data_IF_043560484537
#
_entry.id   IF_043560484537
#
_cell.length_a   1.000
_cell.length_b   1.000
_cell.length_c   1.000
_cell.angle_alpha   90.00
_cell.angle_beta   90.00
_cell.angle_gamma   90.00
#
_symmetry.space_group_name_H-M   'P 1'
#
loop_
_entity.id
_entity.type
_entity.pdbx_description
1 polymer ?
#
# COMPACT_ATOMS: atom_id res chain seq x y z
N UNK A 1 18.76 -6.24 -16.26
CA UNK A 1 18.21 -5.34 -15.72
C UNK A 1 16.56 -5.58 -16.47
N UNK A 2 15.78 -6.03 -16.54
CA UNK A 2 14.63 -6.61 -16.83
C UNK A 2 13.73 -5.65 -17.23
N UNK A 3 12.86 -4.76 -17.77
CA UNK A 3 12.06 -4.04 -17.13
C UNK A 3 10.71 -4.82 -17.58
N UNK A 4 9.82 -5.59 -16.49
CA UNK A 4 8.91 -6.02 -16.49
C UNK A 4 8.09 -5.22 -17.14
N UNK A 5 7.45 -5.61 -18.34
CA UNK A 5 6.64 -4.95 -19.36
C UNK A 5 4.91 -5.27 -18.61
N UNK A 6 4.89 -3.80 -18.44
CA UNK A 6 2.84 -4.26 -18.41
C UNK A 6 2.07 -4.53 -19.25
N UNK A 7 1.82 -5.36 -19.46
CA UNK A 7 1.00 -5.77 -20.19
C UNK A 7 -0.35 -5.80 -20.52
N UNK A 8 -0.99 -4.64 -20.80
CA UNK A 8 -2.45 -4.53 -20.46
C UNK A 8 -2.71 -5.04 -21.71
N UNK A 9 -4.20 -5.80 -21.71
CA UNK A 9 -4.95 -6.80 -22.22
C UNK A 9 -5.79 -5.88 -22.47
N UNK A 10 -6.31 -5.21 -22.99
CA UNK A 10 -7.98 -4.70 -23.33
C UNK A 10 -8.78 -5.26 -24.40
N UNK A 11 -9.27 -6.30 -24.25
CA UNK A 11 -9.68 -7.17 -24.69
C UNK A 11 -11.38 -6.90 -24.71
N UNK A 12 -11.96 -5.66 -25.04
CA UNK A 12 -13.36 -5.87 -25.02
C UNK A 12 -14.23 -6.13 -25.88
N UNK A 13 -14.40 -7.12 -25.28
CA UNK A 13 -15.72 -8.37 -26.26
C UNK A 13 -16.92 -7.92 -26.32
N UNK A 14 -17.32 -6.71 -26.81
CA UNK A 14 -19.16 -5.98 -26.34
C UNK A 14 -19.85 -7.50 -27.12
N UNK A 15 -19.97 -8.46 -25.59
CA UNK A 15 -21.35 -9.56 -26.38
C UNK A 15 -21.88 -9.34 -25.22
N UNK A 16 -23.48 -9.15 -25.24
CA UNK A 16 -24.48 -8.49 -24.27
C UNK A 16 -25.29 -9.73 -23.63
N UNK A 17 -24.26 -10.94 -23.47
CA UNK A 17 -24.50 -11.58 -22.32
C UNK A 17 -24.35 -11.54 -20.73
N UNK A 18 -25.61 -11.96 -19.98
CA UNK A 18 -25.50 -11.32 -18.73
C UNK A 18 -24.89 -12.43 -17.59
N UNK A 19 -23.03 -11.70 -18.45
CA UNK A 19 -22.11 -12.53 -17.38
C UNK A 19 -22.03 -11.44 -16.31
N UNK A 20 -22.14 -12.07 -15.21
CA UNK A 20 -21.81 -11.53 -14.01
C UNK A 20 -20.35 -11.46 -14.10
N UNK A 21 -19.86 -10.01 -14.17
CA UNK A 21 -18.09 -9.74 -14.74
C UNK A 21 -17.83 -10.03 -13.07
N UNK A 22 -17.67 -11.05 -12.58
CA UNK A 22 -16.54 -10.54 -11.47
C UNK A 22 -15.48 -9.83 -11.87
N UNK A 23 -15.64 -8.66 -11.89
CA UNK A 23 -14.72 -7.68 -11.27
C UNK A 23 -13.65 -8.34 -10.33
N UNK A 24 -12.80 -9.26 -10.65
CA UNK A 24 -11.54 -9.96 -9.77
C UNK A 24 -10.96 -8.36 -9.45
N UNK A 25 -11.43 -7.50 -8.74
CA UNK A 25 -10.63 -6.35 -7.86
C UNK A 25 -9.23 -6.65 -7.82
N UNK A 26 -7.92 -7.47 -8.54
CA UNK A 26 -7.21 -8.31 -8.57
C UNK A 26 -6.43 -6.78 -7.64
N UNK A 27 -5.97 -8.05 -6.49
CA UNK A 27 -4.76 -7.88 -5.46
C UNK A 27 -4.02 -6.26 -5.41
N UNK A 28 -5.13 -5.18 -5.22
CA UNK A 28 -4.86 -4.06 -4.49
C UNK A 28 -4.82 -3.71 -3.36
N UNK A 29 -4.10 -4.90 -2.77
CA UNK A 29 -3.99 -4.63 -1.42
C UNK A 29 -2.53 -4.58 -1.24
N UNK A 30 -1.53 -3.49 -0.87
CA UNK A 30 0.03 -3.31 -0.87
C UNK A 30 0.32 -4.87 -0.56
N UNK A 31 1.58 -5.24 -1.08
CA UNK A 31 2.37 -6.11 -1.37
C UNK A 31 1.23 -7.99 -1.71
N UNK A 32 0.44 -7.51 -2.52
CA UNK A 32 -0.91 -8.68 -2.47
C UNK A 32 -1.32 -8.98 -1.38
N UNK A 33 -1.50 -8.76 -0.34
CA UNK A 33 -1.78 -9.06 0.95
C UNK A 33 -0.61 -9.10 1.81
N UNK A 34 0.29 -9.21 1.61
CA UNK A 34 1.41 -10.33 2.37
C UNK A 34 1.65 -9.11 3.67
N UNK A 35 2.19 -9.52 4.60
CA UNK A 35 2.90 -8.88 5.59
C UNK A 35 3.55 -7.95 5.17
N UNK A 36 3.50 -6.52 5.80
CA UNK A 36 4.85 -5.67 5.99
C UNK A 36 5.81 -6.16 7.11
N UNK A 37 6.84 -6.60 6.63
CA UNK A 37 8.07 -6.80 7.21
C UNK A 37 8.92 -5.35 7.85
N UNK A 38 8.98 -4.48 7.03
CA UNK A 38 9.87 -3.38 7.10
C UNK A 38 9.08 -1.88 6.55
N UNK A 39 9.24 -0.72 7.39
CA UNK A 39 9.23 0.59 6.70
C UNK A 39 9.99 1.49 7.12
N UNK A 40 10.10 2.15 6.18
CA UNK A 40 11.40 3.35 6.17
C UNK A 40 10.53 4.56 5.85
N UNK A 41 10.30 6.21 6.40
CA UNK A 41 10.09 7.09 5.76
C UNK A 41 11.32 8.03 5.48
N UNK A 42 10.94 8.26 4.58
CA UNK A 42 12.02 9.84 3.46
C UNK A 42 12.27 10.65 4.60
N UNK A 43 13.53 11.53 4.82
CA UNK A 43 13.87 12.40 5.35
C UNK A 43 13.17 13.36 5.65
N UNK A 44 12.49 13.86 4.50
CA UNK A 44 11.66 15.01 4.28
C UNK A 44 10.14 14.61 4.69
N UNK A 45 9.76 13.62 5.15
CA UNK A 45 8.14 12.59 5.08
C UNK A 45 7.49 12.56 4.35
N UNK A 46 7.85 13.08 3.18
CA UNK A 46 7.05 13.38 1.85
C UNK A 46 6.64 11.78 1.36
N UNK A 47 7.47 11.07 1.78
CA UNK A 47 7.36 9.35 0.80
C UNK A 47 7.54 8.60 2.26
N UNK A 48 6.88 7.68 2.32
CA UNK A 48 6.57 6.20 2.86
C UNK A 48 6.90 4.70 1.93
N UNK A 49 8.09 3.94 2.68
CA UNK A 49 8.19 2.97 1.41
C UNK A 49 8.16 1.82 2.43
N UNK A 50 7.29 0.46 2.20
CA UNK A 50 6.62 -1.10 2.64
C UNK A 50 7.74 -1.46 2.14
N UNK A 51 7.79 -2.91 3.23
CA UNK A 51 8.93 -4.05 1.95
C UNK A 51 8.23 -5.36 2.83
N UNK A 52 7.71 -6.14 2.18
CA UNK A 52 7.20 -7.48 2.51
C UNK A 52 8.29 -8.79 2.20
N UNK A 53 8.82 -9.26 3.45
CA UNK A 53 9.54 -10.35 2.92
C UNK A 53 9.36 -11.75 2.62
N UNK A 54 7.62 -11.57 2.75
CA UNK A 54 7.26 -12.95 1.99
C UNK A 54 7.25 -13.13 0.86
N UNK A 55 7.25 -11.72 -0.13
CA UNK A 55 7.61 -11.96 -1.63
C UNK A 55 8.02 -11.01 -2.19
N UNK A 56 9.53 -10.38 -1.51
CA UNK A 56 10.11 -9.36 -1.88
C UNK A 56 9.84 -7.98 -2.47
N UNK A 57 8.19 -7.76 -2.00
CA UNK A 57 7.81 -6.97 -2.72
C UNK A 57 8.18 -5.59 -1.87
N UNK A 58 8.38 -4.23 -2.08
CA UNK A 58 8.65 -2.88 -2.01
C UNK A 58 7.28 -1.86 -2.70
N UNK A 59 6.48 -1.56 -2.29
CA UNK A 59 5.66 -0.30 -2.04
C UNK A 59 6.27 0.93 -1.70
N UNK A 60 5.96 2.17 -2.56
CA UNK A 60 5.83 3.49 -2.05
C UNK A 60 4.77 4.25 -1.83
N UNK A 61 4.68 4.96 -0.86
CA UNK A 61 3.23 5.69 -0.70
C UNK A 61 3.63 7.59 -0.91
N UNK A 62 2.82 7.89 -1.80
CA UNK A 62 3.28 9.20 -1.30
C UNK A 62 2.31 10.10 -0.68
N UNK A 63 2.61 10.98 0.82
CA UNK A 63 1.88 11.39 1.34
C UNK A 63 0.98 12.60 0.99
N UNK A 64 1.15 13.29 0.01
CA UNK A 64 0.44 14.30 -0.82
C UNK A 64 -0.03 13.94 -1.77
N UNK A 65 0.25 12.40 -2.32
CA UNK A 65 -0.76 11.96 -3.48
C UNK A 65 -2.28 12.37 -3.52
N UNK A 66 -3.20 13.28 -4.52
CA UNK A 66 -4.58 13.77 -4.46
C UNK A 66 -5.56 12.40 -5.01
N UNK A 67 -4.87 10.90 -5.87
CA UNK A 67 -5.61 10.49 -6.07
C UNK A 67 -5.91 8.79 -5.16
N UNK A 68 -4.81 8.82 -4.53
CA UNK A 68 -5.28 7.87 -3.25
C UNK A 68 -5.83 8.59 -2.12
N UNK A 69 -5.58 9.79 -2.15
CA UNK A 69 -5.64 10.52 -0.92
C UNK A 69 -4.45 10.51 0.52
N UNK A 70 -4.43 11.58 1.40
CA UNK A 70 -3.60 11.15 2.69
C UNK A 70 -3.88 9.85 3.24
N UNK A 71 -3.18 9.39 3.82
CA UNK A 71 -3.34 8.28 5.11
C UNK A 71 -4.17 8.76 6.10
N UNK A 72 -4.95 7.73 6.36
CA UNK A 72 -5.83 8.36 7.38
C UNK A 72 -5.14 7.43 8.65
N UNK A 73 -5.34 8.58 9.89
CA UNK A 73 -4.86 7.76 11.21
C UNK A 73 -5.63 6.62 11.41
N UNK A 74 -4.98 5.68 11.59
CA UNK A 74 -6.22 4.66 12.39
C UNK A 74 -6.57 5.23 13.73
N UNK A 75 -5.32 5.52 14.52
CA UNK A 75 -5.35 5.48 16.22
C UNK A 75 -3.61 6.21 16.55
N UNK A 76 -4.18 7.16 17.55
CA UNK A 76 -2.96 7.86 17.58
C UNK A 76 -2.77 6.76 19.57
N UNK A 77 -1.61 6.15 19.60
CA UNK A 77 -1.49 5.89 21.05
C UNK A 77 -0.82 7.14 21.93
N UNK A 78 -1.22 7.37 22.99
CA UNK A 78 -0.42 8.42 24.06
C UNK A 78 0.59 8.19 24.43
N UNK A 79 1.80 9.08 24.60
CA UNK A 79 2.69 9.25 24.99
C UNK A 79 2.72 8.63 27.17
N UNK A 80 3.22 7.60 27.21
CA UNK A 80 2.80 7.47 28.85
C UNK A 80 4.52 7.89 29.47
N UNK A 81 4.68 8.99 29.77
CA UNK A 81 5.69 9.64 30.49
C UNK A 81 5.61 8.74 31.91
N UNK A 82 6.59 7.96 32.26
CA UNK A 82 6.39 7.29 33.61
C UNK A 82 7.55 8.28 34.00
N UNK A 83 6.35 9.25 35.24
CA UNK A 83 7.57 9.72 35.96
C UNK A 83 7.84 9.00 37.11
N UNK A 84 9.08 8.42 36.99
CA UNK A 84 9.64 7.85 38.60
C UNK A 84 10.15 9.21 39.27
N UNK A 85 9.37 9.23 40.47
CA UNK A 85 9.83 10.24 41.13
C UNK A 85 11.15 9.47 42.20
N UNK A 86 12.05 9.51 42.07
CA UNK A 86 13.11 9.06 42.97
C UNK A 86 13.49 9.85 44.08
N UNK A 87 12.44 9.71 45.18
CA UNK A 87 12.76 10.22 46.40
C UNK A 87 14.10 10.27 47.14
#
# INVERSE_FOLDING_TARGET
MDESSIETVKNIDNNNDAHNVKIDIGNNKPHNGKLITKLEVSSNEEHLVTYSQENDSIVGWSVEDKDEGPLKLDKTIPKIIQISSKR
#
